data_IF_627226253113
#
_entry.id   IF_627226253113
#
_cell.length_a   1.000
_cell.length_b   1.000
_cell.length_c   1.000
_cell.angle_alpha   90.00
_cell.angle_beta   90.00
_cell.angle_gamma   90.00
#
_symmetry.space_group_name_H-M   'P 1'
#
loop_
_entity.id
_entity.type
_entity.pdbx_description
1 polymer ?
#
# COMPACT_ATOMS: atom_id res chain seq x y z
N UNK A 1 -6.92 -13.36 -14.66
CA UNK A 1 -6.92 -12.24 -15.27
C UNK A 1 -5.12 -11.46 -15.29
N UNK A 2 -4.90 -11.30 -16.58
CA UNK A 2 -3.90 -10.02 -16.36
C UNK A 2 -4.60 -8.82 -16.11
N UNK A 3 -4.20 -8.24 -14.74
CA UNK A 3 -4.28 -6.82 -14.33
C UNK A 3 -3.46 -5.91 -14.78
N UNK A 4 -3.91 -5.77 -16.39
CA UNK A 4 -2.90 -4.26 -17.10
C UNK A 4 -2.86 -3.52 -15.47
N UNK A 5 -1.74 -3.26 -14.93
CA UNK A 5 -1.26 -2.11 -13.92
C UNK A 5 -1.64 -0.92 -14.76
N UNK A 6 -1.64 -0.32 -15.88
CA UNK A 6 -1.81 0.71 -17.33
C UNK A 6 -3.38 0.80 -17.31
N UNK A 7 -4.30 0.10 -17.20
CA UNK A 7 -5.30 0.08 -17.16
C UNK A 7 -6.16 0.70 -15.07
N UNK A 8 -5.16 -0.28 -14.46
CA UNK A 8 -5.73 -0.10 -13.08
C UNK A 8 -5.24 1.63 -12.65
N UNK A 9 -3.96 2.36 -13.26
CA UNK A 9 -3.49 3.79 -13.35
C UNK A 9 -4.41 4.47 -14.04
N UNK A 10 -4.93 3.86 -15.04
CA UNK A 10 -5.78 4.87 -16.08
C UNK A 10 -7.14 5.36 -15.53
N UNK A 11 -7.05 4.32 -14.30
CA UNK A 11 -8.54 4.59 -13.51
C UNK A 11 -8.84 5.34 -12.35
N UNK A 12 -7.21 5.39 -11.81
CA UNK A 12 -7.00 6.27 -10.57
C UNK A 12 -7.07 7.38 -11.13
N UNK A 13 -6.02 7.68 -11.94
CA UNK A 13 -6.05 9.16 -12.88
C UNK A 13 -6.74 10.16 -13.46
N UNK A 14 -7.43 9.16 -14.18
CA UNK A 14 -8.79 9.82 -14.78
C UNK A 14 -10.15 9.08 -14.99
N UNK A 15 -10.26 8.33 -14.52
CA UNK A 15 -11.10 7.30 -13.82
C UNK A 15 -12.13 7.74 -12.82
N UNK A 16 -13.27 6.82 -12.34
CA UNK A 16 -14.03 7.20 -11.32
C UNK A 16 -12.87 7.23 -9.64
N UNK A 17 -12.03 6.31 -9.28
CA UNK A 17 -11.51 6.02 -8.21
C UNK A 17 -10.57 6.63 -8.00
N UNK A 18 -11.11 7.68 -7.27
CA UNK A 18 -10.22 8.82 -6.78
C UNK A 18 -9.42 8.44 -5.83
N UNK A 19 -8.56 9.03 -5.39
CA UNK A 19 -7.65 8.92 -3.76
C UNK A 19 -8.39 9.47 -2.61
N UNK A 20 -8.31 8.25 -1.40
CA UNK A 20 -9.36 8.76 0.03
C UNK A 20 -8.23 8.77 0.61
N UNK A 21 -7.89 8.49 1.90
CA UNK A 21 -7.38 8.39 2.85
C UNK A 21 -5.69 8.02 2.93
N UNK A 22 -5.09 8.96 3.30
CA UNK A 22 -3.52 8.81 3.33
C UNK A 22 -2.85 8.74 4.86
N UNK A 23 -2.40 6.96 5.03
CA UNK A 23 -1.81 6.88 6.21
C UNK A 23 -0.82 7.29 6.40
N UNK A 24 0.02 6.59 7.51
CA UNK A 24 1.41 7.52 7.96
C UNK A 24 1.88 6.10 8.19
N UNK A 25 2.91 5.19 7.59
CA UNK A 25 3.66 4.36 8.11
C UNK A 25 4.41 4.66 9.61
N UNK A 26 4.34 3.83 10.37
CA UNK A 26 4.89 3.95 11.80
C UNK A 26 5.70 2.94 11.93
N UNK A 27 6.85 2.70 12.40
CA UNK A 27 7.52 1.89 12.44
C UNK A 27 8.22 1.57 13.59
N UNK A 28 7.45 0.91 14.53
CA UNK A 28 8.35 0.90 15.86
C UNK A 28 8.86 -0.94 15.86
N UNK A 29 10.25 -0.46 15.94
CA UNK A 29 10.78 -1.77 16.03
C UNK A 29 12.17 -1.82 15.03
N UNK A 30 13.08 -2.38 15.23
CA UNK A 30 13.75 -2.74 14.72
C UNK A 30 13.67 -3.03 12.99
N UNK A 31 14.28 -2.03 12.30
CA UNK A 31 14.18 -2.88 10.58
C UNK A 31 14.14 -4.19 10.37
N UNK A 32 13.30 -5.21 9.91
CA UNK A 32 13.42 -6.69 9.24
C UNK A 32 14.25 -6.69 8.62
N UNK A 33 15.21 -7.96 8.42
CA UNK A 33 16.34 -8.01 7.29
C UNK A 33 16.03 -8.02 6.08
N UNK A 34 14.51 -8.27 5.93
CA UNK A 34 13.62 -8.03 4.31
C UNK A 34 12.40 -7.07 4.26
N UNK A 35 12.68 -6.39 5.22
CA UNK A 35 11.77 -4.71 4.59
C UNK A 35 12.67 -3.94 4.08
N UNK A 36 11.61 -3.37 2.89
CA UNK A 36 12.23 -2.54 2.30
C UNK A 36 12.18 -1.13 2.87
N UNK A 37 13.56 -0.51 3.01
CA UNK A 37 13.96 0.63 3.76
C UNK A 37 14.86 1.36 2.58
N UNK A 38 14.22 2.59 2.03
CA UNK A 38 14.96 3.07 1.40
C UNK A 38 15.13 4.81 1.82
N UNK A 39 16.27 5.56 1.38
CA UNK A 39 16.66 7.15 1.96
C UNK A 39 15.55 8.17 1.16
N UNK A 40 14.72 7.86 0.41
CA UNK A 40 13.79 9.00 0.33
C UNK A 40 12.43 8.71 -0.04
N UNK A 41 11.37 9.29 0.43
CA UNK A 41 10.02 9.26 1.26
C UNK A 41 9.25 7.94 -0.48
N UNK A 42 8.20 7.27 0.01
CA UNK A 42 7.93 6.51 -0.91
C UNK A 42 6.08 6.50 -0.43
N UNK A 43 5.15 6.48 -1.59
CA UNK A 43 4.20 6.41 -1.34
C UNK A 43 3.02 5.21 -1.71
N UNK A 44 2.66 3.97 -2.00
CA UNK A 44 2.50 2.89 -2.04
C UNK A 44 0.51 3.49 -2.11
N UNK A 45 -0.32 2.57 -2.92
CA UNK A 45 -1.40 3.28 -3.59
C UNK A 45 -2.19 1.87 -3.74
N UNK A 46 -3.06 1.43 -3.26
CA UNK A 46 -3.95 0.83 -3.11
C UNK A 46 -4.88 0.67 -4.33
N UNK A 47 -3.90 -0.29 -5.51
CA UNK A 47 -5.27 -0.17 -6.99
C UNK A 47 -6.39 -1.19 -6.85
N UNK A 48 -6.24 -2.27 -6.28
CA UNK A 48 -6.99 -3.44 -6.01
C UNK A 48 -6.47 -4.49 -5.07
N UNK A 49 -7.74 -4.94 -4.28
CA UNK A 49 -7.71 -5.75 -2.78
C UNK A 49 -7.00 -4.91 -1.83
N UNK A 50 -6.99 -5.56 -0.68
CA UNK A 50 -7.02 -5.20 0.64
C UNK A 50 -5.98 -5.62 1.79
N UNK A 51 -5.18 -4.61 1.84
CA UNK A 51 -3.88 -5.05 3.14
C UNK A 51 -4.17 -4.12 4.20
N UNK A 52 -3.93 -4.86 5.52
CA UNK A 52 -3.34 -4.40 6.88
C UNK A 52 -2.34 -4.27 6.87
N UNK A 53 -1.77 -2.79 7.58
CA UNK A 53 -0.77 -2.35 7.54
C UNK A 53 -0.50 -2.15 9.50
N UNK A 54 0.83 -2.76 9.74
CA UNK A 54 0.59 -2.93 11.34
C UNK A 54 1.06 -1.24 11.86
N UNK A 55 1.59 -1.13 10.98
CA UNK A 55 2.22 0.62 11.60
C UNK A 55 1.16 1.91 11.22
N UNK A 56 0.60 1.67 10.12
CA UNK A 56 -0.43 2.63 10.30
C UNK A 56 -1.74 2.18 11.31
N UNK A 57 -1.78 1.02 11.56
CA UNK A 57 -2.87 0.31 12.74
C UNK A 57 -4.28 0.37 11.88
N UNK A 58 -4.22 -0.03 10.35
CA UNK A 58 -5.73 -0.10 9.42
C UNK A 58 -5.38 -0.74 8.14
N UNK A 59 -6.39 -0.88 8.17
CA UNK A 59 -6.87 -1.67 6.72
C UNK A 59 -7.09 -0.76 5.76
N UNK A 60 -6.23 -1.06 4.78
CA UNK A 60 -6.17 -0.17 3.07
C UNK A 60 -7.09 -0.61 2.56
N UNK A 61 -8.00 0.13 1.74
CA UNK A 61 -8.73 -0.51 0.48
C UNK A 61 -8.55 0.75 -0.54
N UNK A 62 -9.22 0.02 -1.89
CA UNK A 62 -8.50 0.27 -3.24
C UNK A 62 -8.74 2.32 -3.29
N UNK A 63 -7.84 2.78 -3.76
CA UNK A 63 -7.67 4.23 -3.32
C UNK A 63 -7.01 4.78 -2.15
N UNK A 64 -7.08 4.02 -0.88
CA UNK A 64 -6.42 4.71 0.10
C UNK A 64 -4.67 4.30 -0.41
N UNK A 65 -3.72 5.26 0.12
CA UNK A 65 -2.38 5.86 0.23
C UNK A 65 -1.47 5.15 1.69
N UNK A 66 -0.21 4.57 1.58
CA UNK A 66 0.10 4.68 2.98
C UNK A 66 1.98 5.69 2.42
N UNK A 67 2.00 6.49 2.75
CA UNK A 67 3.04 7.67 3.35
C UNK A 67 4.18 6.62 3.71
N UNK A 68 5.12 6.11 3.33
CA UNK A 68 6.74 5.81 4.11
C UNK A 68 7.92 7.18 4.27
N UNK A 69 7.93 7.50 5.18
CA UNK A 69 9.15 8.60 5.04
C UNK A 69 10.27 7.50 4.59
N UNK A 70 11.52 8.68 4.48
CA UNK A 70 12.91 8.40 4.19
C UNK A 70 13.17 7.72 5.52
N UNK A 71 13.89 6.69 5.33
CA UNK A 71 14.86 5.62 6.32
C UNK A 71 13.20 5.19 7.37
N UNK A 72 12.26 5.39 6.30
CA UNK A 72 11.26 4.43 7.21
C UNK A 72 10.90 2.58 6.43
N UNK A 73 9.90 1.86 7.33
CA UNK A 73 9.51 0.86 6.38
C UNK A 73 7.99 0.54 6.81
N UNK A 74 7.24 -0.24 6.21
CA UNK A 74 6.11 -0.78 6.60
C UNK A 74 6.04 -2.64 6.45
N UNK A 75 5.07 -2.97 7.38
CA UNK A 75 4.73 -3.61 7.32
C UNK A 75 3.17 -4.39 6.92
N UNK A 76 3.04 -4.71 5.91
CA UNK A 76 1.82 -4.97 5.33
C UNK A 76 1.42 -6.27 5.02
N UNK A 77 0.44 -6.69 5.45
CA UNK A 77 0.22 -8.52 5.00
C UNK A 77 -1.15 -8.37 4.47
N UNK A 78 -1.64 -9.11 3.17
CA UNK A 78 -2.71 -9.32 3.09
C UNK A 78 -4.14 -9.62 3.96
N UNK A 79 -5.10 -8.97 3.48
CA UNK A 79 -6.15 -9.34 4.75
C UNK A 79 -6.88 -10.22 4.66
N UNK A 80 -7.30 -10.58 3.47
CA UNK A 80 -7.55 -12.20 3.15
C UNK A 80 -6.72 -12.93 2.03
N UNK A 81 -6.34 -13.92 2.04
CA UNK A 81 -5.95 -14.63 1.24
C UNK A 81 -6.66 -14.96 -0.05
N UNK A 82 -6.57 -14.45 -1.26
CA UNK A 82 -7.07 -14.71 -2.64
C UNK A 82 -6.72 -16.22 -3.04
N UNK A 83 -7.74 -17.06 -2.78
CA UNK A 83 -7.90 -18.39 -3.17
C UNK A 83 -7.70 -18.34 -4.64
N UNK A 84 -6.23 -18.57 -5.58
CA UNK A 84 -6.21 -18.64 -6.93
C UNK A 84 -6.71 -19.83 -7.50
N UNK A 85 -8.35 -20.18 -8.00
CA UNK A 85 -9.12 -20.97 -8.65
C UNK A 85 -8.50 -20.54 -10.00
#
# INVERSE_FOLDING_TARGET
MYHDVSYLLSRLINGPLSLRQIYFASSNGPVPDLAYQVDFPRLEIVLEGEFVDTGAGATLVPGDVLYVPAGGWNFSTMASPRYYL
#
